data_IF_139188554356
#
_entry.id   IF_139188554356
#
_cell.length_a   1.000
_cell.length_b   1.000
_cell.length_c   1.000
_cell.angle_alpha   90.00
_cell.angle_beta   90.00
_cell.angle_gamma   90.00
#
_symmetry.space_group_name_H-M   'P 1'
#
loop_
_entity.id
_entity.type
_entity.pdbx_description
1 polymer ?
#
# COMPACT_ATOMS: atom_id res chain seq x y z
N UNK A 1 -7.92 0.30 20.84
CA UNK A 1 -8.26 1.73 21.12
C UNK A 1 -7.53 2.48 19.73
N UNK A 2 -6.21 1.98 19.41
CA UNK A 2 -5.27 2.32 17.72
C UNK A 2 -6.53 2.15 16.48
N UNK A 3 -7.32 1.04 16.46
CA UNK A 3 -7.66 0.77 15.80
C UNK A 3 -8.90 2.04 15.43
N UNK A 4 -10.28 2.28 16.51
CA UNK A 4 -11.05 2.88 16.89
C UNK A 4 -10.66 4.16 16.65
N UNK A 5 -9.28 4.71 16.66
CA UNK A 5 -8.81 6.08 16.90
C UNK A 5 -8.63 6.70 15.25
N UNK A 6 -8.20 5.07 14.80
CA UNK A 6 -7.85 5.45 12.93
C UNK A 6 -9.20 5.63 12.79
N UNK A 7 -10.03 4.91 12.51
CA UNK A 7 -11.31 4.92 11.67
C UNK A 7 -12.04 6.79 12.43
N UNK A 8 -12.02 6.97 13.71
CA UNK A 8 -12.45 8.39 13.95
C UNK A 8 -11.84 9.51 13.39
N UNK A 9 -10.59 9.37 13.51
CA UNK A 9 -9.60 10.47 12.29
C UNK A 9 -10.26 10.77 10.68
N UNK A 10 -10.15 9.33 10.47
CA UNK A 10 -10.29 8.69 9.03
C UNK A 10 -11.80 9.83 8.88
N UNK A 11 -12.71 9.62 9.64
CA UNK A 11 -14.00 10.80 9.61
C UNK A 11 -14.10 11.81 9.80
N UNK A 12 -13.15 12.12 11.11
CA UNK A 12 -12.74 13.66 11.36
C UNK A 12 -12.16 14.55 10.02
N UNK A 13 -11.92 13.80 8.82
CA UNK A 13 -10.55 14.12 7.99
C UNK A 13 -10.84 13.87 7.20
N UNK A 14 -11.97 13.31 6.87
CA UNK A 14 -12.90 12.38 5.29
C UNK A 14 -12.46 13.79 4.18
N UNK A 15 -12.57 15.00 4.14
CA UNK A 15 -12.24 15.74 3.32
C UNK A 15 -10.89 15.99 2.54
N UNK A 16 -9.75 15.13 3.27
CA UNK A 16 -8.27 14.52 2.40
C UNK A 16 -8.55 13.28 1.37
N UNK A 17 -9.78 12.56 1.62
CA UNK A 17 -9.79 11.48 0.61
C UNK A 17 -10.09 12.34 -0.52
N UNK A 18 -11.38 13.08 -0.79
CA UNK A 18 -11.28 13.73 -2.29
C UNK A 18 -10.19 14.48 -2.51
N UNK A 19 -9.36 15.19 -2.09
CA UNK A 19 -8.17 15.56 -2.12
C UNK A 19 -7.07 14.31 -2.95
N UNK A 20 -7.18 13.27 -1.88
CA UNK A 20 -6.17 12.14 -2.54
C UNK A 20 -7.11 11.67 -3.95
N UNK A 21 -8.13 11.65 -3.85
CA UNK A 21 -8.52 11.20 -5.18
C UNK A 21 -8.11 12.06 -6.74
N UNK A 22 -8.28 13.00 -6.26
CA UNK A 22 -8.20 14.62 -7.16
C UNK A 22 -6.77 14.03 -8.17
N UNK A 23 -6.09 13.68 -6.93
CA UNK A 23 -4.46 13.41 -6.85
C UNK A 23 -3.96 12.20 -7.94
N UNK A 24 -4.64 11.18 -7.17
CA UNK A 24 -4.50 10.18 -7.85
C UNK A 24 -5.43 9.64 -9.43
N UNK A 25 -6.14 10.41 -9.63
CA UNK A 25 -6.80 10.63 -11.15
C UNK A 25 -5.70 10.92 -11.92
N UNK A 26 -5.26 12.70 -11.34
CA UNK A 26 -4.45 13.19 -12.67
C UNK A 26 -3.38 12.67 -12.66
N UNK A 27 -2.36 11.91 -11.38
CA UNK A 27 -1.34 11.19 -11.50
C UNK A 27 -1.02 10.02 -12.55
N UNK A 28 -2.56 9.18 -12.04
CA UNK A 28 -2.61 8.32 -12.64
C UNK A 28 -2.66 8.42 -14.36
N UNK A 29 -3.40 9.19 -14.82
CA UNK A 29 -3.44 9.98 -16.24
C UNK A 29 -1.92 10.18 -16.85
N UNK A 30 -1.10 11.00 -15.83
CA UNK A 30 0.23 11.11 -16.84
C UNK A 30 0.87 10.10 -16.65
N UNK A 31 0.60 8.69 -15.76
CA UNK A 31 1.83 7.45 -15.49
C UNK A 31 1.06 6.73 -16.53
N UNK A 32 -0.07 6.74 -17.21
CA UNK A 32 -0.33 5.97 -18.26
C UNK A 32 -0.19 6.69 -19.43
N UNK A 33 -0.62 7.60 -19.45
CA UNK A 33 -0.36 8.40 -20.72
C UNK A 33 1.28 7.92 -21.51
N UNK A 34 2.67 8.15 -20.32
CA UNK A 34 3.33 7.94 -20.44
C UNK A 34 3.78 6.77 -21.12
N UNK A 35 3.43 5.43 -19.80
CA UNK A 35 3.47 4.04 -19.99
C UNK A 35 3.00 3.60 -20.94
N UNK A 36 1.81 4.28 -21.89
CA UNK A 36 1.21 3.54 -23.03
C UNK A 36 2.28 3.85 -24.59
N UNK A 37 2.74 5.47 -24.31
CA UNK A 37 3.74 5.44 -25.21
C UNK A 37 4.92 4.71 -25.10
N UNK A 38 5.67 4.26 -24.42
CA UNK A 38 6.33 3.30 -24.25
C UNK A 38 6.14 1.87 -24.30
N UNK A 39 5.05 1.56 -24.50
CA UNK A 39 4.51 -0.07 -24.54
C UNK A 39 4.04 -0.52 -25.24
N UNK A 40 4.32 0.48 -26.50
CA UNK A 40 3.02 0.19 -28.01
C UNK A 40 4.22 -0.74 -28.98
N UNK A 41 5.32 -0.54 -28.94
CA UNK A 41 6.04 -1.95 -29.80
C UNK A 41 5.68 -3.71 -29.21
N UNK A 42 5.45 -3.33 -27.39
CA UNK A 42 5.25 -4.48 -26.89
C UNK A 42 3.44 -4.91 -26.94
N UNK A 43 2.96 -3.84 -26.86
CA UNK A 43 1.32 -4.46 -27.33
C UNK A 43 1.07 -4.29 -28.61
N UNK A 44 1.76 -3.98 -29.71
CA UNK A 44 1.89 -5.07 -31.08
C UNK A 44 2.21 -5.87 -31.39
N UNK A 45 3.09 -6.45 -30.56
CA UNK A 45 3.72 -7.81 -30.24
C UNK A 45 2.19 -8.77 -29.87
N UNK A 46 1.88 -8.44 -28.63
CA UNK A 46 1.10 -8.65 -27.78
C UNK A 46 -0.31 -9.32 -28.93
N UNK A 47 -0.76 -8.26 -29.71
CA UNK A 47 -1.63 -8.12 -30.40
C UNK A 47 -1.28 -9.18 -31.66
N UNK A 48 -0.54 -9.21 -31.95
CA UNK A 48 0.20 -10.46 -33.25
C UNK A 48 -0.01 -11.27 -32.77
N UNK A 49 0.15 -12.43 -31.77
CA UNK A 49 0.22 -13.55 -30.47
C UNK A 49 -1.19 -13.94 -30.68
N UNK A 50 -1.71 -12.83 -30.70
CA UNK A 50 -3.52 -13.03 -30.03
C UNK A 50 -3.51 -13.12 -28.49
N UNK A 51 -2.77 -12.88 -27.65
CA UNK A 51 -2.56 -12.91 -26.06
C UNK A 51 -3.52 -12.28 -25.42
N UNK A 52 -4.19 -10.63 -26.15
CA UNK A 52 -4.96 -10.07 -25.25
C UNK A 52 -6.84 -11.11 -25.69
N UNK A 53 -6.57 -11.55 -26.85
CA UNK A 53 -7.91 -12.57 -26.99
C UNK A 53 -8.13 -13.57 -26.28
N UNK A 54 -6.66 -14.19 -26.17
CA UNK A 54 -6.88 -14.99 -24.45
C UNK A 54 -7.10 -14.37 -23.29
N UNK A 55 -6.28 -13.25 -23.10
CA UNK A 55 -6.47 -12.61 -21.65
C UNK A 55 -8.50 -12.40 -21.59
N UNK A 56 -8.89 -11.29 -22.50
CA UNK A 56 -10.23 -11.16 -22.42
C UNK A 56 -11.11 -12.32 -22.43
N UNK A 57 -10.45 -13.82 -23.03
CA UNK A 57 -11.20 -15.21 -23.13
C UNK A 57 -11.41 -15.30 -21.35
N UNK A 58 -10.52 -15.35 -20.41
CA UNK A 58 -10.27 -15.66 -19.61
C UNK A 58 -11.03 -14.99 -18.74
N UNK A 59 -10.56 -13.49 -18.74
CA UNK A 59 -11.92 -13.11 -17.75
C UNK A 59 -13.04 -13.09 -18.22
N UNK A 60 -13.67 -13.42 -19.26
CA UNK A 60 -15.31 -13.87 -19.74
C UNK A 60 -15.94 -15.18 -18.90
N UNK A 61 -14.73 -16.07 -19.07
CA UNK A 61 -14.91 -17.59 -18.53
C UNK A 61 -15.15 -17.02 -17.11
N UNK A 62 -13.96 -16.46 -15.94
CA UNK A 62 -14.64 -16.29 -15.07
C UNK A 62 -15.67 -15.27 -14.29
N UNK A 63 -16.60 -14.43 -15.53
CA UNK A 63 -17.37 -14.01 -15.28
C UNK A 63 -18.81 -14.90 -15.52
N UNK A 64 -18.18 -15.99 -16.30
CA UNK A 64 -19.32 -16.89 -16.02
C UNK A 64 -19.65 -17.83 -15.14
N UNK A 65 -18.49 -18.49 -14.62
CA UNK A 65 -17.97 -19.73 -13.83
C UNK A 65 -18.12 -19.29 -12.70
N UNK A 66 -17.57 -18.17 -12.30
CA UNK A 66 -16.91 -17.80 -10.86
C UNK A 66 -16.06 -18.81 -9.96
N UNK A 67 -15.23 -19.16 -11.16
CA UNK A 67 -13.94 -20.28 -10.56
C UNK A 67 -13.03 -20.02 -10.39
N UNK A 68 -12.85 -19.72 -9.30
CA UNK A 68 -11.75 -18.51 -9.11
C UNK A 68 -10.32 -19.93 -8.74
N UNK A 69 -10.53 -21.00 -8.95
CA UNK A 69 -9.34 -22.01 -9.37
C UNK A 69 -8.82 -21.92 -10.07
N UNK A 70 -9.78 -21.98 -11.72
CA UNK A 70 -9.82 -21.40 -12.81
C UNK A 70 -9.30 -20.47 -13.22
N UNK A 71 -9.47 -19.61 -12.68
CA UNK A 71 -8.61 -18.53 -13.07
C UNK A 71 -7.55 -17.76 -12.70
N UNK A 72 -6.78 -18.76 -11.24
CA UNK A 72 -5.73 -18.57 -10.74
C UNK A 72 -4.71 -19.26 -12.15
N UNK A 73 -5.17 -20.57 -12.47
CA UNK A 73 -4.02 -21.83 -13.86
C UNK A 73 -4.04 -20.49 -14.71
N UNK A 74 -5.54 -19.93 -15.30
CA UNK A 74 -4.90 -19.35 -16.30
C UNK A 74 -3.89 -18.00 -16.23
N UNK A 75 -4.14 -17.52 -15.32
CA UNK A 75 -3.37 -16.15 -15.02
C UNK A 75 -1.81 -16.64 -14.88
N UNK A 76 -1.59 -17.58 -13.86
CA UNK A 76 -0.06 -18.42 -14.00
C UNK A 76 0.70 -18.70 -15.47
N UNK A 77 -0.36 -19.34 -16.39
CA UNK A 77 -0.55 -20.04 -17.66
C UNK A 77 0.42 -18.71 -18.33
N UNK A 78 -0.93 -18.16 -18.45
CA UNK A 78 -0.19 -16.27 -19.27
C UNK A 78 0.93 -15.45 -18.78
N UNK A 79 1.36 -15.48 -17.73
CA UNK A 79 2.61 -15.17 -17.23
C UNK A 79 3.29 -15.73 -17.71
N UNK A 80 3.51 -17.40 -17.54
CA UNK A 80 5.03 -18.16 -18.32
C UNK A 80 4.70 -17.55 -19.89
N UNK A 81 3.33 -17.70 -20.51
CA UNK A 81 3.21 -17.33 -21.92
C UNK A 81 4.00 -15.77 -21.67
N UNK A 82 3.46 -14.84 -22.02
CA UNK A 82 3.85 -13.56 -21.55
C UNK A 82 5.83 -13.23 -21.63
N UNK A 83 6.38 -14.61 -20.64
CA UNK A 83 7.33 -14.19 -20.19
C UNK A 83 8.36 -15.11 -21.31
N UNK A 84 7.56 -16.38 -21.70
CA UNK A 84 8.38 -16.66 -23.19
C UNK A 84 8.64 -16.17 -24.33
N UNK A 85 7.63 -15.16 -24.67
CA UNK A 85 6.98 -14.13 -25.30
C UNK A 85 8.85 -12.84 -25.24
N UNK A 86 8.75 -12.61 -24.14
CA UNK A 86 9.54 -11.57 -24.40
C UNK A 86 10.81 -12.28 -24.45
N UNK A 87 11.44 -13.36 -23.74
CA UNK A 87 12.26 -13.70 -23.65
C UNK A 87 13.09 -13.95 -25.00
N UNK A 88 11.79 -14.51 -25.58
CA UNK A 88 12.49 -14.80 -27.23
C UNK A 88 12.41 -13.18 -28.68
N UNK A 89 12.14 -12.02 -27.92
CA UNK A 89 11.92 -11.01 -28.47
C UNK A 89 12.92 -10.25 -27.52
N UNK A 90 13.72 -10.51 -26.94
CA UNK A 90 14.38 -9.64 -26.06
C UNK A 90 15.35 -8.40 -26.54
N UNK A 91 16.08 -8.81 -27.43
CA UNK A 91 17.36 -7.89 -28.32
C UNK A 91 16.31 -6.78 -29.15
N UNK A 92 15.30 -6.97 -29.44
CA UNK A 92 14.43 -6.11 -30.11
C UNK A 92 13.61 -5.14 -28.92
N UNK A 93 13.41 -5.62 -28.02
CA UNK A 93 12.76 -4.68 -27.24
C UNK A 93 12.68 -4.51 -25.92
N UNK A 94 14.22 -4.42 -25.91
CA UNK A 94 15.20 -4.55 -24.24
C UNK A 94 14.73 -3.05 -24.00
N UNK A 95 15.08 -1.84 -24.82
CA UNK A 95 15.24 -0.15 -24.57
C UNK A 95 13.77 0.00 -24.15
N UNK A 96 12.57 -0.56 -24.82
CA UNK A 96 11.16 0.11 -24.74
C UNK A 96 10.78 -0.73 -22.83
N UNK A 97 11.26 -2.08 -22.81
CA UNK A 97 10.82 -3.11 -21.76
C UNK A 97 11.69 -2.15 -20.25
N UNK A 98 12.77 -1.41 -20.45
CA UNK A 98 13.34 -0.61 -19.09
C UNK A 98 12.92 0.77 -19.27
N UNK A 99 12.59 0.96 -20.18
CA UNK A 99 11.97 2.36 -20.42
C UNK A 99 10.27 2.10 -19.71
N UNK A 100 9.43 1.75 -19.99
CA UNK A 100 8.10 0.82 -19.54
C UNK A 100 8.24 0.39 -18.16
N UNK A 101 9.33 -0.02 -17.42
CA UNK A 101 9.60 -0.28 -16.01
C UNK A 101 9.94 0.79 -15.40
N UNK A 102 10.71 1.83 -15.75
CA UNK A 102 11.51 2.62 -15.60
C UNK A 102 10.24 3.48 -14.64
N UNK A 103 9.21 3.94 -15.93
CA UNK A 103 7.99 4.58 -15.69
C UNK A 103 7.08 4.30 -14.76
N UNK A 104 6.77 2.95 -14.76
CA UNK A 104 5.69 2.24 -14.11
C UNK A 104 6.30 2.09 -12.50
N UNK A 105 7.86 2.16 -12.13
CA UNK A 105 8.09 1.64 -10.92
C UNK A 105 8.67 3.20 -10.96
N UNK A 106 9.49 3.75 -11.17
CA UNK A 106 9.80 5.00 -10.53
C UNK A 106 9.45 6.03 -10.45
N UNK A 107 8.16 6.68 -11.84
CA UNK A 107 7.68 7.70 -11.95
C UNK A 107 6.36 7.33 -10.98
N UNK A 108 5.97 6.43 -11.39
CA UNK A 108 4.19 6.31 -10.44
C UNK A 108 5.05 6.20 -8.88
N UNK A 109 6.14 5.43 -8.43
CA UNK A 109 6.51 5.29 -7.02
C UNK A 109 6.74 7.20 -6.48
N UNK A 110 7.56 7.65 -7.16
CA UNK A 110 7.47 9.27 -7.10
C UNK A 110 5.92 10.17 -6.73
N UNK A 111 5.36 10.00 -8.08
CA UNK A 111 4.41 10.73 -8.36
C UNK A 111 3.18 9.80 -6.76
N UNK A 112 3.30 8.87 -6.52
CA UNK A 112 2.67 8.29 -4.98
C UNK A 112 3.56 8.94 -3.65
N UNK A 113 4.59 9.10 -3.54
CA UNK A 113 4.87 9.45 -2.75
C UNK A 113 4.47 10.92 -2.13
N UNK A 114 4.02 11.88 -3.36
CA UNK A 114 4.01 13.07 -3.04
C UNK A 114 2.61 13.30 -2.35
N UNK A 115 1.85 12.55 -2.69
CA UNK A 115 0.37 12.91 -2.43
C UNK A 115 0.65 11.67 -0.28
N UNK A 116 1.38 11.25 -0.64
CA UNK A 116 1.77 10.46 1.02
C UNK A 116 1.73 11.60 2.12
N UNK A 117 3.28 12.43 1.38
CA UNK A 117 3.55 13.09 2.40
C UNK A 117 2.88 14.64 2.76
N UNK A 118 2.20 14.75 1.80
CA UNK A 118 1.03 15.69 1.77
C UNK A 118 -0.17 15.96 2.75
N UNK A 119 -0.41 14.62 2.89
CA UNK A 119 -1.51 14.09 3.37
C UNK A 119 -1.12 13.69 4.91
N UNK A 120 0.29 13.28 4.87
CA UNK A 120 0.34 12.91 6.50
C UNK A 120 0.94 14.25 6.87
N UNK A 121 1.18 15.17 6.59
CA UNK A 121 1.68 16.67 7.02
C UNK A 121 0.81 17.62 7.20
N UNK A 122 -0.76 17.06 6.65
CA UNK A 122 -2.10 17.86 6.95
C UNK A 122 -2.33 17.26 7.94
N UNK A 123 -2.32 15.83 8.09
CA UNK A 123 -2.61 15.09 9.66
C UNK A 123 -1.72 14.98 10.59
N UNK A 124 -0.74 15.18 10.24
CA UNK A 124 0.36 16.17 11.46
C UNK A 124 -0.64 17.62 12.40
N UNK A 125 -0.66 18.07 11.41
CA UNK A 125 -0.86 19.38 11.98
C UNK A 125 -2.61 19.46 12.86
N UNK A 126 -2.99 18.55 12.16
CA UNK A 126 -4.82 18.19 13.12
C UNK A 126 -3.92 17.74 14.23
N UNK A 127 -3.25 16.50 14.18
CA UNK A 127 -3.31 16.06 15.08
C UNK A 127 -2.57 16.54 16.07
N UNK A 128 -1.52 17.04 16.08
CA UNK A 128 -0.77 18.26 16.85
C UNK A 128 -1.05 19.59 17.19
N UNK A 129 -2.35 20.21 16.50
CA UNK A 129 -2.26 21.66 16.95
C UNK A 129 -3.52 21.68 16.87
N UNK A 130 -4.48 20.93 16.08
CA UNK A 130 -5.72 21.25 15.76
C UNK A 130 -5.89 22.13 14.50
N UNK A 131 -4.80 22.50 13.51
CA UNK A 131 -4.96 23.40 12.38
C UNK A 131 -5.17 22.37 11.25
N UNK A 132 -6.36 22.83 10.04
CA UNK A 132 -6.85 22.56 9.23
C UNK A 132 -6.08 23.23 7.96
N UNK A 133 -4.38 22.37 7.32
CA UNK A 133 -3.86 23.10 6.47
C UNK A 133 -3.93 22.66 5.04
N UNK A 134 -4.14 23.58 3.94
CA UNK A 134 -4.47 23.06 2.99
C UNK A 134 -3.80 22.28 2.19
N UNK A 135 -3.85 21.24 1.58
CA UNK A 135 -3.20 19.99 1.10
C UNK A 135 -2.53 20.79 -0.22
N UNK A 136 -2.91 21.28 -1.11
CA UNK A 136 -1.63 22.25 -1.91
C UNK A 136 -0.62 23.00 -1.08
N UNK A 137 -0.65 23.23 0.03
CA UNK A 137 0.42 24.03 0.66
C UNK A 137 1.20 22.97 1.14
N UNK A 138 0.66 21.68 1.48
CA UNK A 138 1.43 21.00 2.07
C UNK A 138 1.91 20.05 1.28
N UNK A 139 1.34 19.57 -0.22
CA UNK A 139 1.99 19.29 -1.61
C UNK A 139 3.46 19.93 -1.96
N UNK A 140 3.98 21.16 -2.05
CA UNK A 140 4.52 22.11 -2.21
C UNK A 140 5.65 22.18 -1.53
N UNK A 141 4.87 22.06 0.10
CA UNK A 141 6.38 22.07 1.15
C UNK A 141 7.09 20.88 1.24
N UNK A 142 6.66 19.50 0.55
CA UNK A 142 7.08 18.43 1.11
C UNK A 142 7.44 17.98 -0.01
N UNK A 143 8.14 18.48 -1.38
CA UNK A 143 8.64 17.92 -2.35
C UNK A 143 9.97 17.18 -2.44
N UNK A 144 10.74 18.44 -1.55
CA UNK A 144 12.31 18.25 -1.56
C UNK A 144 12.48 17.04 -0.77
N UNK A 145 11.74 16.86 0.19
CA UNK A 145 11.80 16.11 1.13
C UNK A 145 11.15 14.49 0.66
N UNK A 146 10.54 14.50 -0.16
CA UNK A 146 9.53 13.42 -0.40
C UNK A 146 10.31 12.74 -1.68
N UNK A 147 11.32 13.62 -2.56
CA UNK A 147 12.24 13.02 -3.30
C UNK A 147 13.26 12.03 -2.80
N UNK A 148 13.62 12.66 -1.59
CA UNK A 148 15.10 12.27 -0.98
C UNK A 148 14.23 10.90 -0.47
N UNK A 149 13.05 11.01 0.11
CA UNK A 149 12.35 9.55 0.69
C UNK A 149 12.06 8.25 -0.40
N UNK A 150 11.30 9.00 -1.79
CA UNK A 150 10.99 8.33 -2.70
C UNK A 150 11.87 7.60 -3.04
N UNK A 151 13.49 7.76 -3.65
CA UNK A 151 14.56 7.21 -3.08
C UNK A 151 15.10 6.35 -2.92
N UNK A 152 14.77 6.63 -1.56
CA UNK A 152 15.42 5.59 -0.18
C UNK A 152 14.50 4.68 -0.06
N UNK A 153 12.59 4.77 -0.35
CA UNK A 153 12.00 3.96 -0.13
C UNK A 153 12.03 2.94 -1.54
N UNK A 154 12.11 3.71 -2.96
CA UNK A 154 12.30 2.70 -3.68
C UNK A 154 13.86 1.44 -3.26
N UNK A 155 14.84 1.78 -2.63
CA UNK A 155 15.96 1.15 -2.56
C UNK A 155 15.69 0.23 -1.34
N UNK A 156 14.49 -0.13 -0.40
CA UNK A 156 14.22 -0.55 1.01
C UNK A 156 13.15 -1.38 0.36
N UNK A 157 12.00 -0.83 -0.16
CA UNK A 157 11.05 -1.44 -0.16
C UNK A 157 10.99 -2.62 -1.56
N UNK A 158 11.28 -1.98 -2.63
CA UNK A 158 11.41 -2.29 -4.40
C UNK A 158 11.87 -4.13 -3.67
N UNK A 159 12.91 -4.12 -3.12
CA UNK A 159 13.59 -5.94 -3.21
C UNK A 159 12.52 -6.48 -2.13
N UNK A 160 12.14 -5.78 -1.39
CA UNK A 160 10.57 -6.63 -0.35
C UNK A 160 9.68 -6.77 -1.65
N UNK A 161 9.16 -5.97 -2.18
CA UNK A 161 8.19 -6.07 -3.24
C UNK A 161 8.65 -7.08 -4.49
N UNK A 162 9.54 -7.35 -4.64
CA UNK A 162 10.02 -8.50 -5.52
C UNK A 162 10.53 -9.29 -4.80
N UNK A 163 10.50 -9.76 -3.62
CA UNK A 163 10.11 -11.29 -2.60
C UNK A 163 8.48 -11.50 -2.75
N UNK A 164 8.26 -10.38 -2.12
CA UNK A 164 6.81 -10.79 -2.42
C UNK A 164 5.81 -11.44 -3.34
N UNK A 165 6.60 -10.22 -4.43
CA UNK A 165 5.49 -11.03 -5.76
C UNK A 165 6.01 -12.36 -5.99
N UNK A 166 7.49 -12.88 -5.94
CA UNK A 166 7.91 -14.01 -6.26
C UNK A 166 7.05 -14.65 -4.95
N UNK A 167 7.27 -15.09 -4.53
CA UNK A 167 7.06 -15.77 -3.05
C UNK A 167 4.96 -15.84 -3.25
N UNK A 168 4.32 -15.05 -3.83
CA UNK A 168 3.00 -15.09 -4.25
C UNK A 168 2.86 -16.10 -5.58
N UNK A 169 4.09 -15.93 -6.54
CA UNK A 169 4.27 -16.90 -7.58
C UNK A 169 4.30 -18.25 -7.68
N UNK A 170 5.29 -18.49 -6.66
CA UNK A 170 5.41 -19.49 -6.10
C UNK A 170 4.57 -20.21 -5.02
N UNK A 171 3.89 -19.77 -4.65
CA UNK A 171 2.62 -20.12 -3.37
C UNK A 171 1.30 -20.40 -4.62
N UNK A 172 0.93 -19.65 -5.13
CA UNK A 172 0.37 -19.62 -6.69
C UNK A 172 0.44 -21.02 -7.65
N UNK A 173 1.98 -21.10 -7.86
CA UNK A 173 2.23 -22.14 -8.18
C UNK A 173 2.08 -23.49 -7.36
N UNK A 174 2.53 -23.83 -6.57
CA UNK A 174 2.55 -24.97 -5.65
C UNK A 174 0.53 -24.98 -5.22
N UNK A 175 0.20 -24.05 -5.00
CA UNK A 175 -1.44 -24.57 -5.12
C UNK A 175 -1.85 -25.49 -6.19
N UNK A 176 -1.78 -25.19 -7.76
CA UNK A 176 -1.93 -25.27 -8.87
C UNK A 176 -1.49 -26.60 -8.91
N UNK A 177 -0.63 -27.40 -8.30
CA UNK A 177 0.67 -28.37 -8.70
C UNK A 177 -0.10 -29.80 -7.53
N UNK A 178 -0.43 -29.19 -6.41
CA UNK A 178 -1.54 -30.04 -5.60
C UNK A 178 -2.77 -29.81 -5.32
N UNK A 179 -3.71 -30.86 -6.75
CA UNK A 179 -4.80 -31.21 -7.07
C UNK A 179 -5.84 -31.09 -5.77
N UNK A 180 -5.03 -31.71 -4.77
CA UNK A 180 -5.91 -32.05 -3.55
C UNK A 180 -6.77 -31.04 -3.05
N UNK A 181 -6.08 -29.83 -2.91
CA UNK A 181 -6.70 -28.81 -2.10
C UNK A 181 -7.65 -27.43 -2.95
N UNK A 182 -8.02 -28.30 -3.73
CA UNK A 182 -9.15 -26.99 -4.62
C UNK A 182 -10.15 -26.46 -4.18
N UNK A 183 -10.47 -26.01 -2.84
CA UNK A 183 -11.57 -25.80 -1.99
C UNK A 183 -10.46 -24.83 -0.65
N UNK A 184 -9.83 -25.38 -0.43
CA UNK A 184 -9.16 -24.23 0.53
C UNK A 184 -8.13 -23.47 0.40
N UNK A 185 -7.49 -23.97 -1.17
CA UNK A 185 -6.32 -23.06 -1.74
C UNK A 185 -6.56 -21.89 -2.10
N UNK A 186 -7.33 -21.21 -2.21
CA UNK A 186 -7.84 -20.06 -2.60
C UNK A 186 -7.81 -18.72 -1.83
N UNK A 187 -8.58 -19.55 -0.52
CA UNK A 187 -8.75 -19.06 0.95
C UNK A 187 -7.09 -18.92 2.18
N UNK A 188 -6.50 -20.26 2.03
CA UNK A 188 -5.37 -20.08 2.39
C UNK A 188 -4.18 -19.42 1.64
N UNK A 189 -4.20 -18.90 0.34
CA UNK A 189 -3.65 -17.83 -0.54
C UNK A 189 -3.87 -16.64 0.06
N UNK A 190 -4.62 -15.68 0.09
CA UNK A 190 -5.19 -14.78 0.51
C UNK A 190 -5.05 -14.54 1.88
N UNK A 191 -4.98 -15.54 2.99
CA UNK A 191 -4.26 -15.35 4.36
C UNK A 191 -3.54 -14.85 4.32
N UNK A 192 -2.33 -15.85 3.46
CA UNK A 192 -0.81 -15.51 4.08
C UNK A 192 -0.42 -14.39 3.01
N UNK A 193 -1.20 -13.43 1.93
CA UNK A 193 -0.79 -12.93 1.11
C UNK A 193 -1.42 -11.37 2.15
N UNK A 194 -2.66 -12.00 2.72
CA UNK A 194 -2.58 -10.24 3.49
C UNK A 194 -1.87 -10.41 4.75
N UNK A 195 -1.19 -11.15 5.73
CA UNK A 195 -0.68 -11.46 6.43
C UNK A 195 0.93 -10.93 5.92
N UNK A 196 1.39 -10.89 4.75
CA UNK A 196 2.63 -10.56 4.47
C UNK A 196 2.24 -9.28 3.84
N UNK A 197 1.35 -8.77 3.22
CA UNK A 197 1.13 -7.27 3.47
C UNK A 197 1.07 -6.49 4.57
N UNK A 198 0.24 -7.23 5.57
CA UNK A 198 0.24 -6.69 6.99
C UNK A 198 1.76 -6.43 7.87
N UNK A 199 2.44 -7.37 7.48
CA UNK A 199 4.10 -7.50 7.32
C UNK A 199 4.55 -6.30 7.40
N UNK A 200 4.61 -5.92 6.07
CA UNK A 200 5.00 -5.11 5.40
C UNK A 200 4.88 -3.72 5.20
N UNK A 201 3.55 -3.51 6.29
CA UNK A 201 2.70 -1.90 6.26
C UNK A 201 3.34 -2.12 7.76
N UNK A 202 3.58 -3.05 8.86
CA UNK A 202 3.46 -2.65 9.80
C UNK A 202 5.32 -2.48 9.91
N UNK A 203 6.16 -3.25 9.78
CA UNK A 203 7.50 -2.38 9.16
C UNK A 203 7.86 -0.77 8.57
N UNK A 204 7.04 -0.80 7.79
CA UNK A 204 7.08 0.63 7.83
C UNK A 204 6.36 1.77 7.83
N UNK A 205 5.27 1.37 8.91
CA UNK A 205 4.26 2.15 9.09
C UNK A 205 4.98 3.54 10.00
N UNK A 206 5.82 3.49 10.58
CA UNK A 206 6.35 4.64 11.16
C UNK A 206 7.47 5.76 10.56
N UNK A 207 7.51 5.12 9.12
CA UNK A 207 8.97 5.86 8.80
C UNK A 207 8.28 7.06 8.50
N UNK A 208 7.41 7.58 7.47
CA UNK A 208 6.90 8.79 6.99
C UNK A 208 6.68 9.93 8.58
N UNK A 209 5.76 9.27 9.32
CA UNK A 209 5.35 9.87 10.68
C UNK A 209 6.60 10.90 11.23
N UNK A 210 7.31 9.38 11.34
CA UNK A 210 9.29 9.66 12.18
C UNK A 210 9.58 11.01 11.11
N UNK A 211 9.71 11.06 9.87
CA UNK A 211 9.88 12.49 9.30
C UNK A 211 9.68 13.63 9.22
N UNK A 212 8.12 13.54 9.66
CA UNK A 212 7.16 14.87 9.44
C UNK A 212 7.32 15.21 10.80
N UNK A 213 7.09 14.27 11.86
CA UNK A 213 6.66 14.79 13.37
C UNK A 213 8.68 15.27 13.86
N UNK A 214 9.34 14.83 13.49
CA UNK A 214 10.98 15.27 14.59
C UNK A 214 11.82 16.24 13.22
N UNK A 215 11.13 16.17 12.38
CA UNK A 215 11.72 17.36 11.18
C UNK A 215 13.72 16.48 10.77
N UNK A 216 12.81 15.13 10.42
CA UNK A 216 14.74 14.27 10.79
C UNK A 216 14.93 13.70 9.16
N UNK A 217 16.42 13.94 9.05
CA UNK A 217 16.80 13.10 7.51
C UNK A 217 16.52 11.69 7.72
N UNK A 218 15.85 11.29 5.94
CA UNK A 218 14.95 10.06 5.92
C UNK A 218 15.48 8.82 6.08
N UNK A 219 16.86 8.61 6.56
CA UNK A 219 17.34 7.96 7.60
C UNK A 219 16.85 7.22 8.82
N UNK A 220 17.53 8.89 9.11
CA UNK A 220 17.21 8.74 10.60
C UNK A 220 15.69 8.48 11.14
N UNK A 221 14.43 8.85 9.89
CA UNK A 221 13.24 8.79 10.57
C UNK A 221 12.98 7.16 9.80
N UNK A 222 13.56 6.20 9.30
CA UNK A 222 13.19 4.69 8.84
C UNK A 222 13.82 4.16 10.49
N UNK A 223 15.03 4.90 10.81
CA UNK A 223 15.69 4.00 12.37
C UNK A 223 14.55 4.41 13.43
N UNK A 224 14.30 5.85 13.40
CA UNK A 224 13.61 6.13 14.79
C UNK A 224 11.49 4.85 14.58
N UNK A 225 11.50 5.10 12.91
CA UNK A 225 10.14 4.26 12.45
C UNK A 225 10.05 3.05 12.91
N UNK A 226 11.27 2.43 13.10
CA UNK A 226 11.46 1.15 13.38
C UNK A 226 11.30 0.61 14.29
N UNK A 227 12.01 1.51 15.40
CA UNK A 227 12.54 1.80 17.21
C UNK A 227 10.89 2.15 17.62
N UNK A 228 10.14 2.66 17.03
CA UNK A 228 8.57 2.97 17.45
C UNK A 228 7.70 1.97 17.02
N UNK A 229 8.01 1.11 16.20
CA UNK A 229 6.92 -0.02 15.67
C UNK A 229 7.29 -1.51 16.59
N UNK A 230 8.97 -1.61 16.75
CA UNK A 230 9.04 -2.59 17.92
C UNK A 230 8.59 -2.57 19.09
N UNK A 231 8.81 -1.82 19.57
CA UNK A 231 8.32 -1.45 21.01
C UNK A 231 6.80 -1.90 21.35
N UNK A 232 5.97 -2.07 20.32
CA UNK A 232 4.57 -2.70 20.06
C UNK A 232 4.01 -3.50 18.85
N UNK A 233 5.24 -4.49 18.59
CA UNK A 233 4.84 -4.65 17.35
C UNK A 233 3.48 -5.58 17.20
N UNK A 234 3.44 -6.76 18.05
CA UNK A 234 2.60 -7.42 17.87
C UNK A 234 1.13 -7.25 17.94
N UNK A 235 0.74 -5.60 19.12
CA UNK A 235 -0.18 -4.81 18.87
C UNK A 235 -0.63 -4.25 17.84
N UNK A 236 0.51 -3.54 17.24
CA UNK A 236 0.54 -2.82 16.28
C UNK A 236 -0.34 -4.27 14.80
N UNK A 237 0.54 -4.85 14.35
CA UNK A 237 0.23 -5.91 14.22
C UNK A 237 -1.02 -6.55 14.04
N UNK A 238 -1.32 -6.91 15.00
CA UNK A 238 -2.72 -7.40 15.28
C UNK A 238 -4.00 -6.29 14.70
N UNK A 239 -3.16 -4.91 14.85
CA UNK A 239 -4.27 -3.82 14.60
C UNK A 239 -4.55 -3.74 13.04
N UNK A 240 -3.42 -3.93 12.34
CA UNK A 240 -3.25 -3.75 10.64
C UNK A 240 -3.98 -4.88 9.99
N UNK A 241 -3.88 -6.04 10.82
CA UNK A 241 -4.48 -7.27 9.72
C UNK A 241 -6.16 -6.93 10.32
N UNK A 242 -6.64 -6.20 11.53
CA UNK A 242 -8.04 -6.19 11.70
C UNK A 242 -8.29 -5.03 11.09
N UNK A 243 -7.46 -4.01 10.36
CA UNK A 243 -8.23 -2.91 9.60
C UNK A 243 -7.87 -3.47 8.29
N UNK A 244 -7.06 -4.12 7.80
CA UNK A 244 -7.00 -4.85 6.53
C UNK A 244 -7.93 -5.46 6.18
N UNK A 245 -8.63 -6.55 7.15
CA UNK A 245 -9.74 -7.02 6.61
C UNK A 245 -11.14 -5.99 6.68
N UNK A 246 -11.23 -5.36 7.65
CA UNK A 246 -12.42 -4.18 7.75
C UNK A 246 -12.45 -3.89 6.19
N UNK A 247 -11.03 -3.22 5.57
CA UNK A 247 -11.05 -2.31 4.07
C UNK A 247 -11.17 -3.56 3.07
N UNK A 248 -11.02 -4.73 3.12
CA UNK A 248 -11.05 -6.19 2.67
C UNK A 248 -12.75 -6.06 2.37
N UNK A 249 -13.51 -6.25 3.64
CA UNK A 249 -14.95 -6.83 3.44
C UNK A 249 -15.87 -5.18 2.81
N UNK A 250 -14.94 -3.99 3.11
CA UNK A 250 -15.71 -2.64 2.78
C UNK A 250 -15.63 -2.84 1.37
N UNK A 251 -14.15 -3.54 0.76
CA UNK A 251 -14.20 -3.12 -0.99
C UNK A 251 -15.04 -3.86 -1.53
N UNK A 252 -14.53 -5.42 -1.16
CA UNK A 252 -15.53 -6.35 -1.56
C UNK A 252 -17.07 -6.10 -1.30
N UNK A 253 -17.63 -5.67 -0.66
CA UNK A 253 -19.32 -5.71 -0.24
C UNK A 253 -19.75 -4.57 -0.97
N UNK A 254 -18.98 -3.22 -0.93
CA UNK A 254 -19.04 -2.04 -1.89
C UNK A 254 -18.72 -2.35 -3.92
N UNK A 255 -17.64 -3.07 -3.94
CA UNK A 255 -17.89 -3.74 -5.46
C UNK A 255 -18.61 -4.34 -5.72
N UNK A 256 -19.50 -5.16 -4.88
CA UNK A 256 -20.63 -6.30 -5.26
C UNK A 256 -21.43 -5.45 -5.44
N UNK A 257 -22.13 -4.49 -4.43
CA UNK A 257 -23.18 -3.54 -4.74
C UNK A 257 -22.98 -2.51 -5.70
N UNK A 258 -22.06 -2.20 -6.54
CA UNK A 258 -21.94 -1.11 -7.87
C UNK A 258 -21.10 -1.27 -8.78
N UNK A 259 -21.29 -2.68 -9.06
CA UNK A 259 -20.75 -3.19 -10.01
C UNK A 259 -19.30 -2.93 -10.64
N UNK A 260 -18.53 -2.68 -9.32
CA UNK A 260 -16.87 -1.78 -9.52
C UNK A 260 -16.77 -0.07 -8.60
N UNK A 261 -17.91 0.07 -9.09
CA UNK A 261 -18.08 1.55 -9.43
C UNK A 261 -17.20 2.29 -8.04
N UNK A 262 -17.59 1.51 -7.03
CA UNK A 262 -17.37 1.86 -6.13
C UNK A 262 -16.20 2.13 -5.36
N UNK A 263 -14.97 1.40 -6.40
CA UNK A 263 -13.43 1.38 -6.36
C UNK A 263 -13.32 2.53 -6.70
N UNK A 264 -13.61 3.52 -6.96
CA UNK A 264 -13.14 5.40 -7.41
C UNK A 264 -13.17 5.70 -5.91
N UNK A 265 -13.67 5.54 -4.87
CA UNK A 265 -13.50 6.08 -3.95
C UNK A 265 -13.36 5.13 -3.07
N UNK A 266 -13.43 3.86 -2.75
CA UNK A 266 -12.88 2.69 -1.80
C UNK A 266 -11.17 2.84 -1.88
N UNK A 267 -11.00 2.89 -2.78
CA UNK A 267 -8.87 2.98 -3.28
C UNK A 267 -8.34 4.05 -2.30
N UNK A 268 -8.76 5.51 -2.79
CA UNK A 268 -8.58 6.55 -2.12
C UNK A 268 -8.76 6.55 -0.50
N UNK A 269 -9.94 6.45 -0.02
CA UNK A 269 -10.22 5.60 1.41
C UNK A 269 -9.00 4.86 1.99
N UNK A 270 -8.80 3.59 1.36
CA UNK A 270 -7.95 2.27 1.96
C UNK A 270 -6.42 3.23 1.88
N UNK A 271 -6.05 3.57 0.95
CA UNK A 271 -4.64 4.81 0.49
C UNK A 271 -4.46 5.69 2.13
N UNK A 272 -6.03 6.39 2.14
CA UNK A 272 -6.38 7.32 3.61
C UNK A 272 -5.74 6.49 5.09
N UNK A 273 -6.84 5.46 5.04
CA UNK A 273 -6.48 4.73 6.51
C UNK A 273 -5.77 4.24 6.47
N UNK A 274 -4.73 3.60 5.60
CA UNK A 274 -3.29 3.02 6.13
C UNK A 274 -2.58 4.62 6.64
N UNK A 275 -2.39 5.78 5.96
CA UNK A 275 -1.67 6.64 6.22
C UNK A 275 -1.95 7.71 7.72
N UNK A 276 -3.46 7.20 7.77
CA UNK A 276 -4.11 7.56 9.19
C UNK A 276 -3.90 6.73 10.48
N UNK A 277 -3.85 5.15 9.95
CA UNK A 277 -3.28 4.78 11.15
C UNK A 277 -1.44 4.35 11.27
N UNK A 278 -0.79 5.15 10.37
CA UNK A 278 0.30 5.20 10.63
C UNK A 278 0.67 6.16 11.68
N UNK A 279 0.03 7.26 11.25
CA UNK A 279 0.42 8.46 12.10
C UNK A 279 -0.10 7.96 13.94
N UNK A 280 -1.18 7.76 13.29
CA UNK A 280 -1.70 6.86 15.37
C UNK A 280 -0.81 6.01 16.06
N UNK A 281 -0.23 5.08 15.29
CA UNK A 281 0.24 4.41 15.29
C UNK A 281 1.85 4.72 15.86
N UNK A 282 2.51 5.65 15.56
CA UNK A 282 3.54 6.22 15.80
C UNK A 282 3.22 7.02 16.81
N UNK A 283 2.22 8.19 16.88
CA UNK A 283 1.90 8.59 18.63
C UNK A 283 1.56 8.05 19.40
N UNK A 284 1.24 6.66 19.25
CA UNK A 284 0.63 5.91 20.29
C UNK A 284 1.81 5.25 20.89
N UNK A 285 2.78 4.84 19.96
CA UNK A 285 4.04 4.10 20.37
C UNK A 285 5.13 5.46 21.06
N UNK A 286 5.06 6.35 20.92
CA UNK A 286 5.98 7.42 21.26
C UNK A 286 5.42 8.20 22.90
N UNK A 287 3.98 7.73 22.74
CA UNK A 287 3.17 8.56 24.10
C UNK A 287 2.98 10.25 23.56
N UNK A 288 3.36 10.50 22.53
CA UNK A 288 2.73 11.81 22.12
C UNK A 288 0.80 11.65 22.13
N UNK A 289 0.75 12.83 23.13
CA UNK A 289 -0.78 13.33 22.90
C UNK A 289 -0.92 13.53 21.38
N UNK A 290 -2.21 13.41 20.88
CA UNK A 290 -3.08 13.85 19.62
C UNK A 290 -4.35 14.16 19.89
N UNK A 291 -5.10 15.13 19.30
CA UNK A 291 -6.07 15.54 19.10
C UNK A 291 -6.94 14.17 18.05
N UNK A 292 -8.46 13.73 18.18
CA UNK A 292 -8.82 12.62 17.69
C UNK A 292 -9.98 13.58 17.00
N UNK A 293 -10.48 14.48 17.17
CA UNK A 293 -11.41 16.16 17.12
C UNK A 293 -11.27 16.61 17.41
N UNK A 294 -11.84 18.11 16.95
CA UNK A 294 -11.78 19.09 17.70
C UNK A 294 -11.82 19.65 19.65
N UNK A 295 -12.73 18.09 19.93
CA UNK A 295 -13.06 18.26 21.43
C UNK A 295 -12.29 17.23 22.09
N UNK A 296 -11.50 16.08 21.26
CA UNK A 296 -11.21 14.91 22.07
C UNK A 296 -10.01 14.81 21.63
N UNK A 297 -8.94 14.98 22.97
CA UNK A 297 -7.57 14.42 23.03
C UNK A 297 -7.22 13.12 23.61
N UNK A 298 -6.58 12.37 22.47
CA UNK A 298 -5.95 10.87 23.28
C UNK A 298 -4.59 10.97 23.70
N UNK A 299 -4.64 11.06 25.44
CA UNK A 299 -3.37 10.85 26.03
C UNK A 299 -2.85 9.00 26.08
N UNK A 300 -2.29 8.94 25.42
CA UNK A 300 -1.23 7.26 25.75
C UNK A 300 -0.65 7.59 26.69
N UNK A 301 -0.69 6.03 27.57
CA UNK A 301 0.30 6.00 28.67
C UNK A 301 1.69 6.62 28.54
N UNK A 302 2.22 7.70 29.42
CA UNK A 302 3.74 7.96 28.93
C UNK A 302 4.85 6.87 29.24
N UNK A 303 5.55 7.12 28.07
CA UNK A 303 6.69 6.70 28.16
C UNK A 303 7.42 6.34 29.55
N UNK A 304 7.60 7.03 30.22
CA UNK A 304 8.57 7.07 31.62
C UNK A 304 7.60 5.88 32.58
N UNK A 305 6.56 6.06 32.77
CA UNK A 305 5.61 4.79 33.48
C UNK A 305 5.69 3.39 33.01
N UNK A 306 5.81 2.83 31.99
CA UNK A 306 5.76 1.95 30.93
C UNK A 306 7.29 1.54 30.76
N UNK A 307 8.46 2.16 30.85
CA UNK A 307 10.16 1.62 30.89
C UNK A 307 10.06 1.49 32.32
N UNK A 308 9.89 2.39 33.14
CA UNK A 308 10.06 1.98 34.43
C UNK A 308 9.11 1.03 34.93
N UNK A 309 8.16 0.63 34.81
CA UNK A 309 7.47 -0.89 35.25
C UNK A 309 8.10 -2.29 34.54
N UNK A 310 8.42 -1.61 32.85
CA UNK A 310 9.54 -2.76 32.48
C UNK A 310 10.67 -3.08 33.14
N UNK A 311 11.22 -2.24 33.21
CA UNK A 311 12.20 -2.32 34.39
C UNK A 311 12.40 -3.18 35.72
N UNK A 312 11.48 -2.90 36.30
CA UNK A 312 11.04 -3.25 37.53
C UNK A 312 10.53 -5.14 37.74
N UNK A 313 10.34 -5.08 36.14
CA UNK A 313 9.69 -6.49 35.68
C UNK A 313 11.08 -7.76 35.86
N UNK A 314 12.23 -6.79 35.41
CA UNK A 314 13.40 -7.84 35.65
C UNK A 314 14.42 -7.78 36.89
N UNK A 315 13.74 -7.47 38.45
CA UNK A 315 14.11 -6.82 39.29
C UNK A 315 13.29 -8.04 40.07
N UNK A 316 12.73 -8.69 39.87
CA UNK A 316 11.69 -9.25 41.20
C UNK A 316 11.94 -11.16 39.64
#
# INVERSE_FOLDING_TARGET
MMYKNTFKLVISNFNLVWKILAYIVLSSIFVVGLAYACSLPIIKLLVSEGMLVTTIGIFKKFGSDFNVYGLLVNIVGLIEDFCTLIAANINKLWVYIVLFLFIVIVVRAFLSGIYKFATTNALYNSLSSNIKIGFTTSLFSSIRINLKYQLASLLVQLPLDVLLFALFFYLARWVITTEGLLLIAPITLIIVLMLLFAFKIVLFSGWIPAIITFDCGVWKGLKLGIKAVFRRFYRTFSTVILILLTLLVVNFVCALCTFGASFIITIPLTLFTILVFNMTMFYSSQGMRFYVDSDTVVTPKRLEETDAIRALKYII
#
